data_IF_089747046328
#
_entry.id   IF_089747046328
#
_cell.length_a   1.000
_cell.length_b   1.000
_cell.length_c   1.000
_cell.angle_alpha   90.00
_cell.angle_beta   90.00
_cell.angle_gamma   90.00
#
_symmetry.space_group_name_H-M   'P 1'
#
loop_
_entity.id
_entity.type
_entity.pdbx_description
1 polymer ?
#
# COMPACT_ATOMS: atom_id res chain seq x y z
N UNK A 1 36.40 -24.69 -3.78
CA UNK A 1 35.63 -23.01 -3.70
C UNK A 1 34.43 -23.25 -2.68
N UNK A 2 34.41 -22.85 -1.53
CA UNK A 2 32.87 -23.22 -0.63
C UNK A 2 32.02 -21.68 -1.50
N UNK A 3 30.99 -22.14 -1.69
CA UNK A 3 30.05 -21.48 -1.95
C UNK A 3 28.99 -21.31 -0.79
N UNK A 4 29.20 -19.97 0.02
CA UNK A 4 27.93 -19.07 0.37
C UNK A 4 26.66 -19.91 1.26
N UNK A 5 26.62 -20.57 2.39
CA UNK A 5 25.28 -20.42 2.91
C UNK A 5 24.53 -19.32 3.12
N UNK A 6 23.32 -19.66 2.10
CA UNK A 6 22.17 -18.95 2.27
C UNK A 6 21.91 -18.30 4.07
N UNK A 7 21.99 -17.79 4.59
CA UNK A 7 21.83 -17.62 6.01
C UNK A 7 21.06 -17.03 6.26
N UNK A 8 19.33 -17.99 5.65
CA UNK A 8 17.94 -17.94 6.30
C UNK A 8 18.41 -18.30 8.00
N UNK A 9 17.36 -17.16 8.75
CA UNK A 9 17.19 -17.23 10.07
C UNK A 9 15.88 -17.63 10.24
N UNK A 10 14.81 -18.65 11.07
CA UNK A 10 13.55 -18.54 11.44
C UNK A 10 13.31 -16.92 12.17
N UNK A 11 12.56 -16.74 11.22
CA UNK A 11 11.39 -15.33 11.51
C UNK A 11 11.34 -15.80 13.06
N UNK A 12 11.71 -15.38 14.03
CA UNK A 12 10.31 -15.58 15.41
C UNK A 12 8.53 -14.55 15.37
N UNK A 13 8.68 -14.82 16.20
CA UNK A 13 7.09 -13.76 16.69
C UNK A 13 7.47 -12.78 15.89
N UNK A 14 6.16 -12.36 15.28
CA UNK A 14 6.28 -11.61 14.33
C UNK A 14 6.78 -9.98 14.69
N UNK A 15 8.14 -9.28 14.50
CA UNK A 15 8.86 -8.15 14.86
C UNK A 15 7.44 -6.96 14.71
N UNK A 16 6.49 -7.16 15.58
CA UNK A 16 6.19 -5.63 15.83
C UNK A 16 6.99 -5.58 16.88
N UNK A 17 7.32 -3.93 16.78
CA UNK A 17 8.17 -3.05 17.82
C UNK A 17 7.55 -2.81 18.76
N UNK A 18 8.24 -3.13 20.33
CA UNK A 18 7.15 -2.59 21.42
C UNK A 18 6.53 -1.76 21.21
N UNK A 19 6.58 -0.57 20.52
CA UNK A 19 6.01 0.43 20.53
C UNK A 19 4.28 0.35 19.90
N UNK A 20 4.51 -1.09 18.84
CA UNK A 20 3.29 -1.47 18.38
C UNK A 20 2.04 -2.47 19.29
N UNK A 21 2.75 -2.99 20.22
CA UNK A 21 2.18 -3.62 20.87
C UNK A 21 0.41 -3.65 21.41
N UNK A 22 0.48 -2.26 21.13
CA UNK A 22 -0.96 -1.78 21.48
C UNK A 22 -1.59 -0.54 20.45
N UNK A 23 -2.90 -1.20 19.75
CA UNK A 23 -3.22 -0.58 18.47
C UNK A 23 -4.81 0.18 18.87
N UNK A 24 -5.17 1.08 18.60
CA UNK A 24 -6.59 0.73 18.47
C UNK A 24 -7.16 0.84 16.67
N UNK A 25 -8.09 0.03 16.41
CA UNK A 25 -8.69 -0.15 15.05
C UNK A 25 -10.03 0.25 14.92
N UNK A 26 -10.09 1.34 13.79
CA UNK A 26 -11.40 2.25 13.51
C UNK A 26 -11.84 1.90 11.95
N UNK A 27 -12.66 2.29 12.02
CA UNK A 27 -13.39 2.12 10.01
C UNK A 27 -14.58 2.68 9.96
N UNK A 28 -14.70 2.73 8.60
CA UNK A 28 -16.00 3.47 8.13
C UNK A 28 -16.96 2.28 7.94
N UNK A 29 -16.67 1.33 8.19
CA UNK A 29 -17.75 -0.03 8.46
C UNK A 29 -16.94 -1.00 9.91
N UNK A 30 -17.78 -0.76 10.69
CA UNK A 30 -17.30 -1.60 11.62
C UNK A 30 -17.09 -2.91 12.20
N UNK A 31 -18.50 -3.31 11.11
CA UNK A 31 -18.90 -4.57 11.00
C UNK A 31 -18.47 -5.15 9.48
N UNK A 32 -17.92 -4.34 8.87
CA UNK A 32 -17.07 -5.07 7.19
C UNK A 32 -16.03 -5.89 7.55
N UNK A 33 -16.05 -7.12 6.48
CA UNK A 33 -15.86 -8.14 6.44
C UNK A 33 -13.82 -7.90 6.57
N UNK A 34 -13.35 -6.38 6.16
CA UNK A 34 -12.06 -6.39 5.97
C UNK A 34 -11.52 -5.57 7.82
N UNK A 35 -12.42 -5.01 8.19
CA UNK A 35 -12.63 -4.40 9.44
C UNK A 35 -11.88 -6.28 10.52
N UNK A 36 -12.98 -7.02 9.96
CA UNK A 36 -13.13 -8.32 10.94
C UNK A 36 -11.74 -9.04 10.73
N UNK A 37 -11.31 -8.84 9.52
CA UNK A 37 -9.97 -9.98 8.96
C UNK A 37 -8.51 -8.91 9.86
N UNK A 38 -8.50 -7.50 9.65
CA UNK A 38 -7.60 -6.53 10.25
C UNK A 38 -7.69 -7.13 11.90
N UNK A 39 -8.59 -6.83 12.73
CA UNK A 39 -8.59 -7.15 13.59
C UNK A 39 -8.45 -8.43 14.36
N UNK A 40 -8.82 -9.74 13.68
CA UNK A 40 -8.28 -11.42 13.66
C UNK A 40 -6.70 -11.39 13.59
N UNK A 41 -6.39 -10.24 12.09
CA UNK A 41 -5.07 -10.73 11.76
C UNK A 41 -3.85 -10.14 12.96
N UNK A 42 -4.28 -8.61 13.45
CA UNK A 42 -3.66 -8.17 14.77
C UNK A 42 -3.69 -9.01 15.86
N UNK A 43 -4.52 -9.55 16.47
CA UNK A 43 -4.56 -10.98 17.74
C UNK A 43 -4.20 -12.08 17.57
N UNK A 44 -4.07 -12.47 16.15
CA UNK A 44 -3.19 -13.36 15.80
C UNK A 44 -1.76 -12.96 15.68
N UNK A 45 -1.30 -12.40 15.87
CA UNK A 45 0.35 -11.48 15.74
C UNK A 45 0.54 -10.98 17.09
N UNK A 46 -0.21 -11.40 18.62
CA UNK A 46 -0.53 -10.66 20.09
C UNK A 46 -0.48 -9.58 20.09
N UNK A 47 -1.31 -8.83 19.04
CA UNK A 47 -1.39 -7.40 19.32
C UNK A 47 -2.29 -6.96 20.03
N UNK A 48 -2.31 -6.18 21.34
CA UNK A 48 -3.64 -5.93 21.91
C UNK A 48 -4.58 -4.88 21.36
N UNK A 49 -5.90 -4.55 21.05
CA UNK A 49 -6.21 -3.91 20.21
C UNK A 49 -7.73 -3.07 21.71
N UNK A 50 -7.27 -1.79 21.60
CA UNK A 50 -7.87 -1.11 22.86
C UNK A 50 -8.79 0.01 22.28
N UNK A 51 -9.93 0.49 22.92
CA UNK A 51 -10.44 1.70 22.48
C UNK A 51 -9.51 3.07 22.13
N UNK A 52 -10.06 3.74 20.95
CA UNK A 52 -9.16 5.13 21.04
C UNK A 52 -8.75 5.76 21.62
N UNK A 53 -7.74 6.35 21.78
CA UNK A 53 -7.35 7.26 22.87
C UNK A 53 -5.90 8.03 21.97
N UNK A 54 -5.64 9.42 22.46
CA UNK A 54 -4.95 10.20 22.38
C UNK A 54 -3.55 9.81 21.99
N UNK A 55 -3.15 8.95 22.92
CA UNK A 55 -1.75 8.19 23.19
C UNK A 55 -1.54 6.93 22.57
N UNK A 56 -2.65 6.48 21.98
CA UNK A 56 -2.70 5.03 21.18
C UNK A 56 -2.67 5.47 19.64
N UNK A 57 -1.58 4.54 19.24
CA UNK A 57 -2.06 4.43 17.80
C UNK A 57 -3.38 3.67 16.85
N UNK A 58 -3.22 4.77 16.00
CA UNK A 58 -4.69 4.19 15.29
C UNK A 58 -4.58 3.41 14.16
N UNK A 59 -4.98 2.47 13.45
CA UNK A 59 -5.28 1.73 12.19
C UNK A 59 -6.76 2.15 11.91
N UNK A 60 -7.14 3.19 11.21
CA UNK A 60 -8.34 3.81 10.45
C UNK A 60 -8.53 2.87 9.09
N UNK A 61 -9.58 2.15 8.85
CA UNK A 61 -9.82 1.71 7.33
C UNK A 61 -10.66 3.11 6.37
N UNK A 62 -10.32 3.28 5.83
CA UNK A 62 -11.17 4.14 4.79
C UNK A 62 -12.36 3.87 3.72
N UNK A 63 -11.60 2.88 2.90
CA UNK A 63 -13.06 1.90 1.88
C UNK A 63 -12.14 0.70 2.29
N UNK A 64 -13.37 -0.05 1.53
CA UNK A 64 -13.00 -1.59 0.13
C UNK A 64 -13.42 -1.66 -0.50
N UNK A 65 -13.54 -2.12 -1.60
CA UNK A 65 -14.07 -2.40 -2.73
C UNK A 65 -13.76 -3.45 -3.11
N UNK A 66 -14.96 -4.56 -4.23
CA UNK A 66 -14.23 -5.17 -5.27
C UNK A 66 -15.03 -5.07 -6.16
N UNK A 67 -13.95 -6.03 -7.38
CA UNK A 67 -14.67 -5.70 -8.88
C UNK A 67 -14.35 -6.50 -9.73
N UNK A 68 -14.78 -6.50 -10.70
CA UNK A 68 -14.54 -8.17 -11.80
C UNK A 68 -14.27 -7.41 -13.11
N UNK A 69 -13.47 -8.07 -14.21
CA UNK A 69 -13.20 -7.89 -15.41
C UNK A 69 -13.61 -9.11 -16.05
N UNK A 70 -13.73 -9.60 -17.48
CA UNK A 70 -13.11 -10.67 -18.37
C UNK A 70 -11.59 -10.55 -18.44
N UNK A 71 -11.09 -11.05 -18.17
CA UNK A 71 -9.41 -11.60 -18.61
C UNK A 71 -9.11 -12.44 -20.11
N UNK A 72 -10.27 -13.12 -20.12
CA UNK A 72 -10.33 -13.77 -21.68
C UNK A 72 -11.35 -14.47 -21.92
N UNK A 73 -11.58 -14.63 -23.31
CA UNK A 73 -12.60 -15.45 -24.21
C UNK A 73 -12.29 -16.60 -24.58
N UNK A 74 -14.07 -17.52 -24.74
CA UNK A 74 -13.84 -18.55 -25.59
C UNK A 74 -13.58 -18.38 -27.15
N UNK A 75 -13.47 -19.32 -27.68
CA UNK A 75 -13.64 -19.22 -29.50
C UNK A 75 -15.08 -18.45 -29.71
N UNK A 76 -16.44 -18.70 -28.53
CA UNK A 76 -17.33 -18.17 -29.29
C UNK A 76 -17.78 -16.96 -28.94
N UNK A 77 -16.79 -15.95 -28.47
CA UNK A 77 -16.54 -14.48 -27.42
C UNK A 77 -17.36 -14.67 -26.07
N UNK A 78 -17.54 -15.75 -25.73
CA UNK A 78 -18.11 -15.47 -24.12
C UNK A 78 -17.17 -15.56 -23.39
N UNK A 79 -17.24 -14.41 -22.33
CA UNK A 79 -16.26 -14.65 -21.20
C UNK A 79 -15.34 -16.27 -20.84
N UNK A 80 -14.16 -16.30 -20.76
CA UNK A 80 -13.93 -17.62 -20.34
C UNK A 80 -12.90 -17.76 -18.68
N UNK A 81 -12.64 -16.75 -18.62
CA UNK A 81 -11.37 -16.06 -16.88
C UNK A 81 -12.13 -14.85 -16.97
N UNK A 82 -12.60 -14.70 -15.68
CA UNK A 82 -12.39 -13.46 -14.92
C UNK A 82 -11.42 -13.17 -14.09
N UNK A 83 -11.10 -11.85 -13.66
CA UNK A 83 -9.90 -11.32 -13.01
C UNK A 83 -10.80 -10.94 -12.08
N UNK A 84 -10.96 -10.98 -10.34
CA UNK A 84 -11.31 -10.41 -9.34
C UNK A 84 -10.22 -9.28 -9.03
N UNK A 85 -10.44 -7.92 -8.52
CA UNK A 85 -9.68 -7.42 -8.11
C UNK A 85 -10.48 -6.68 -6.78
N UNK A 86 -9.94 -6.64 -5.87
CA UNK A 86 -10.18 -6.12 -4.11
C UNK A 86 -9.02 -5.24 -4.08
N UNK A 87 -9.60 -4.04 -3.59
CA UNK A 87 -8.86 -2.97 -3.09
C UNK A 87 -9.30 -2.67 -1.34
N UNK A 88 -8.18 -1.97 -0.97
CA UNK A 88 -8.73 -1.08 0.34
C UNK A 88 -7.66 -0.27 1.13
N UNK A 89 -8.55 1.24 1.14
CA UNK A 89 -7.36 2.05 1.31
C UNK A 89 -7.79 2.30 3.48
N UNK A 90 -6.32 2.94 4.15
CA UNK A 90 -6.31 3.42 5.45
C UNK A 90 -5.27 4.17 5.77
N UNK A 91 -5.62 4.23 6.82
CA UNK A 91 -4.59 5.50 7.69
C UNK A 91 -3.87 5.15 8.46
N UNK A 92 -2.94 5.10 9.10
CA UNK A 92 -2.34 4.96 10.25
C UNK A 92 -1.58 6.02 11.09
N UNK A 93 -2.31 6.14 11.88
CA UNK A 93 -2.09 7.68 12.77
C UNK A 93 -1.10 7.23 14.32
N UNK A 94 0.03 7.43 14.56
CA UNK A 94 1.21 7.21 15.50
C UNK A 94 0.98 8.64 16.10
N UNK A 95 0.76 8.67 17.69
CA UNK A 95 1.09 9.47 18.49
C UNK A 95 2.46 10.58 18.17
N UNK A 96 2.31 11.78 17.93
CA UNK A 96 3.86 12.44 17.50
C UNK A 96 4.45 12.65 16.40
N UNK A 97 3.64 11.70 15.07
CA UNK A 97 4.04 11.87 14.10
C UNK A 97 2.94 11.92 13.18
N UNK A 98 2.85 12.68 11.75
CA UNK A 98 1.95 13.08 10.73
C UNK A 98 1.09 11.58 10.12
N UNK A 99 0.17 11.23 10.01
CA UNK A 99 -0.67 10.26 9.45
C UNK A 99 0.12 9.99 8.60
N UNK A 100 -0.34 8.31 7.93
CA UNK A 100 -0.01 7.95 7.18
C UNK A 100 -0.86 7.46 5.84
N UNK A 101 -1.46 7.54 5.03
CA UNK A 101 -2.35 6.65 4.47
C UNK A 101 -1.40 5.87 2.95
N UNK A 102 -2.07 4.55 3.21
CA UNK A 102 -1.72 3.29 2.28
C UNK A 102 -2.80 2.40 1.74
N UNK A 103 -2.18 2.40 0.93
CA UNK A 103 -3.50 1.36 -0.33
C UNK A 103 -3.00 -0.19 -0.32
N UNK A 104 -3.97 -1.11 -0.08
CA UNK A 104 -3.66 -2.68 -0.53
C UNK A 104 -4.57 -3.07 -2.06
N UNK A 105 -4.05 -4.07 -3.00
CA UNK A 105 -4.68 -3.64 -4.11
C UNK A 105 -4.38 -5.49 -3.76
N UNK A 106 -5.25 -6.67 -4.24
CA UNK A 106 -5.37 -7.87 -4.45
C UNK A 106 -6.16 -8.21 -5.22
N UNK A 107 -5.49 -9.23 -7.05
CA UNK A 107 -5.67 -9.69 -7.63
C UNK A 107 -6.00 -11.59 -7.80
N UNK A 108 -6.94 -11.78 -8.54
CA UNK A 108 -6.63 -13.01 -8.62
C UNK A 108 -7.71 -13.56 -9.89
N UNK A 109 -7.34 -14.64 -10.33
CA UNK A 109 -8.67 -15.18 -12.01
C UNK A 109 -8.91 -16.19 -11.16
N UNK A 110 -10.34 -16.69 -11.79
CA UNK A 110 -11.03 -17.60 -11.84
C UNK A 110 -12.08 -17.95 -12.85
N UNK A 111 -11.74 -19.19 -13.50
CA UNK A 111 -12.55 -19.76 -14.95
C UNK A 111 -14.21 -19.49 -14.45
N UNK A 112 -14.74 -19.47 -15.86
CA UNK A 112 -16.23 -19.56 -16.06
C UNK A 112 -17.15 -20.98 -15.94
N UNK A 113 -17.96 -21.05 -15.64
CA UNK A 113 -19.01 -22.21 -16.47
C UNK A 113 -20.19 -21.73 -16.71
N UNK A 114 -20.98 -22.15 -17.42
CA UNK A 114 -22.28 -21.19 -17.55
C UNK A 114 -23.15 -22.07 -17.15
N UNK A 115 -22.99 -23.63 -17.30
CA UNK A 115 -23.16 -25.41 -16.55
C UNK A 115 -23.70 -24.65 -15.45
N UNK A 116 -22.50 -24.14 -14.28
CA UNK A 116 -22.72 -24.04 -13.01
C UNK A 116 -22.71 -22.79 -12.27
N UNK A 117 -23.10 -21.86 -12.99
CA UNK A 117 -23.01 -20.25 -12.63
C UNK A 117 -23.53 -20.13 -10.88
N UNK A 118 -24.01 -21.34 -10.18
CA UNK A 118 -24.56 -20.61 -8.57
C UNK A 118 -23.23 -21.80 -8.20
N UNK A 119 -22.77 -22.61 -8.74
CA UNK A 119 -20.98 -22.83 -7.91
C UNK A 119 -20.04 -21.83 -8.43
N UNK A 120 -19.96 -21.68 -9.62
CA UNK A 120 -19.28 -20.21 -9.81
C UNK A 120 -19.98 -18.82 -8.72
N UNK A 121 -20.59 -18.61 -8.54
CA UNK A 121 -20.79 -17.64 -7.73
C UNK A 121 -20.35 -18.11 -6.33
N UNK A 122 -20.22 -18.97 -5.54
CA UNK A 122 -20.14 -19.20 -4.50
C UNK A 122 -18.59 -19.56 -4.33
N UNK A 123 -17.92 -19.94 -5.61
CA UNK A 123 -16.66 -19.92 -5.50
C UNK A 123 -15.84 -18.86 -5.57
N UNK A 124 -16.62 -17.28 -6.39
CA UNK A 124 -15.98 -16.12 -6.47
C UNK A 124 -16.15 -15.48 -4.84
N UNK A 125 -17.12 -16.09 -4.24
CA UNK A 125 -17.55 -15.61 -3.06
C UNK A 125 -16.30 -15.57 -1.81
N UNK A 126 -15.50 -17.40 -2.36
CA UNK A 126 -14.73 -17.52 -1.33
C UNK A 126 -13.25 -16.74 -2.10
N UNK A 127 -13.37 -16.45 -2.73
CA UNK A 127 -11.65 -16.46 -3.57
C UNK A 127 -11.64 -14.57 -2.88
N UNK A 128 -12.96 -14.01 -3.18
CA UNK A 128 -13.24 -12.70 -2.12
C UNK A 128 -12.85 -12.58 -0.81
N UNK A 129 -13.51 -13.70 0.09
CA UNK A 129 -12.89 -14.04 1.36
C UNK A 129 -11.19 -14.28 1.74
N UNK A 130 -11.00 -14.93 0.54
CA UNK A 130 -9.15 -14.90 0.86
C UNK A 130 -8.60 -13.75 0.44
N UNK A 131 -8.76 -13.39 -0.54
CA UNK A 131 -8.22 -12.11 -0.66
C UNK A 131 -8.19 -10.95 0.40
N UNK A 132 -9.67 -11.03 0.79
CA UNK A 132 -9.27 -9.89 2.17
C UNK A 132 -8.39 -10.31 3.42
N UNK A 133 -8.37 -11.65 3.60
CA UNK A 133 -7.53 -12.26 4.18
C UNK A 133 -6.25 -12.04 3.90
N UNK A 134 -5.86 -11.82 2.85
CA UNK A 134 -4.31 -11.44 2.21
C UNK A 134 -4.43 -10.30 2.04
N UNK A 135 -5.54 -9.40 2.13
CA UNK A 135 -5.08 -7.72 2.25
C UNK A 135 -4.75 -7.45 3.78
N UNK A 136 -5.32 -7.65 4.48
CA UNK A 136 -5.41 -7.66 5.95
C UNK A 136 -3.97 -8.29 6.26
N UNK A 137 -3.60 -9.29 6.16
CA UNK A 137 -2.00 -9.28 6.05
C UNK A 137 -1.23 -8.31 5.66
N UNK A 138 -1.36 -7.90 4.63
CA UNK A 138 -0.82 -6.82 3.69
C UNK A 138 -0.53 -5.69 4.61
N UNK A 139 -1.84 -5.11 5.09
CA UNK A 139 -1.91 -3.92 5.77
C UNK A 139 -1.02 -4.52 7.12
N UNK A 140 -0.92 -5.51 7.59
CA UNK A 140 -0.05 -5.48 8.61
C UNK A 140 1.29 -5.52 8.65
N UNK A 141 1.77 -6.06 7.54
CA UNK A 141 3.33 -5.93 7.14
C UNK A 141 3.71 -4.51 6.64
N UNK A 142 2.84 -3.78 5.65
CA UNK A 142 3.30 -2.56 5.67
C UNK A 142 2.93 -1.75 6.98
N UNK A 143 2.54 -2.08 8.18
CA UNK A 143 2.17 -1.68 9.59
C UNK A 143 3.52 -1.76 10.25
N UNK A 144 4.15 -2.79 10.24
CA UNK A 144 5.37 -2.98 11.21
C UNK A 144 6.37 -2.60 10.40
N UNK A 145 6.42 -2.11 8.68
CA UNK A 145 7.58 -1.12 8.59
C UNK A 145 7.36 0.18 8.39
N UNK A 146 6.42 0.61 9.10
CA UNK A 146 6.05 2.32 9.88
C UNK A 146 6.98 2.66 10.29
N UNK A 147 7.99 2.25 11.20
CA UNK A 147 8.59 2.75 12.04
C UNK A 147 9.86 2.89 11.51
N UNK A 148 10.24 2.57 10.16
CA UNK A 148 11.50 2.89 9.82
C UNK A 148 11.44 4.02 8.75
N UNK A 149 10.11 5.28 9.02
CA UNK A 149 9.55 5.55 8.16
C UNK A 149 8.91 6.90 8.96
N UNK A 150 8.59 6.96 10.15
CA UNK A 150 7.85 8.04 11.07
C UNK A 150 8.56 9.09 10.83
N UNK A 151 7.98 9.97 10.46
CA UNK A 151 7.84 11.56 10.55
C UNK A 151 7.56 12.07 11.14
N UNK A 152 8.34 12.75 12.42
CA UNK A 152 8.06 13.81 13.52
C UNK A 152 6.52 14.66 13.13
N UNK A 153 5.88 15.20 13.80
CA UNK A 153 5.76 16.44 13.69
C UNK A 153 5.66 17.66 13.89
N UNK A 154 6.30 18.52 12.99
CA UNK A 154 7.12 19.47 13.10
C UNK A 154 8.46 19.56 12.84
N UNK A 155 9.02 18.39 12.05
CA UNK A 155 10.04 18.53 10.93
C UNK A 155 9.19 18.67 9.91
N UNK A 156 9.35 20.03 9.36
CA UNK A 156 9.69 20.47 8.21
C UNK A 156 10.50 20.00 6.97
N UNK A 157 9.73 19.81 5.86
CA UNK A 157 10.81 19.04 5.11
C UNK A 157 12.34 19.37 4.69
N UNK A 158 12.95 18.58 5.43
CA UNK A 158 14.43 18.75 5.26
C UNK A 158 14.71 17.97 3.80
N UNK A 159 14.01 17.88 2.93
CA UNK A 159 14.39 17.50 1.04
C UNK A 159 14.18 18.98 0.95
N UNK A 160 14.38 20.06 1.17
CA UNK A 160 14.78 20.95 0.18
C UNK A 160 16.48 20.74 -0.15
N UNK A 161 16.86 21.07 -1.46
CA UNK A 161 18.27 21.11 -1.37
C UNK A 161 18.57 22.63 -1.24
N UNK A 162 19.98 22.67 -0.14
CA UNK A 162 20.40 23.88 -0.23
C UNK A 162 20.80 24.81 -0.92
N UNK A 163 19.53 25.41 -1.24
CA UNK A 163 19.78 26.44 -2.14
C UNK A 163 21.23 27.02 -1.95
N UNK A 164 22.66 27.20 -2.44
CA UNK A 164 23.92 27.73 -2.82
C UNK A 164 23.81 28.77 -2.84
N UNK A 165 24.30 29.99 -1.77
CA UNK A 165 24.39 31.54 -2.04
C UNK A 165 25.14 31.73 -3.54
N UNK A 166 25.64 32.05 -4.31
CA UNK A 166 26.24 33.21 -5.06
C UNK A 166 26.03 33.88 -6.32
N UNK A 167 26.17 35.22 -5.43
CA UNK A 167 25.89 35.97 -6.58
C UNK A 167 26.06 36.01 -7.75
N UNK A 168 25.34 36.82 -8.35
CA UNK A 168 25.87 36.89 -9.91
C UNK A 168 26.26 38.66 -10.44
N UNK A 169 27.61 38.57 -10.81
CA UNK A 169 28.28 39.83 -11.30
C UNK A 169 29.62 39.44 -11.73
N UNK A 170 29.13 39.65 -13.36
CA UNK A 170 29.61 40.15 -14.33
C UNK A 170 30.89 39.04 -14.79
N UNK A 171 30.77 38.48 -16.12
CA UNK A 171 31.79 38.62 -17.41
C UNK A 171 32.11 37.07 -17.90
N UNK A 172 31.95 37.14 -19.12
CA UNK A 172 31.69 36.17 -19.87
C UNK A 172 33.11 35.48 -20.26
N UNK A 173 33.53 34.45 -21.76
CA UNK A 173 32.99 32.99 -21.78
C UNK A 173 34.18 31.92 -21.63
N UNK A 174 34.51 30.40 -21.32
CA UNK A 174 35.31 29.88 -22.03
C UNK A 174 34.76 28.32 -22.25
N UNK A 175 34.44 28.07 -23.82
CA UNK A 175 33.98 26.65 -24.11
C UNK A 175 35.36 25.46 -23.94
N UNK A 176 34.65 24.37 -23.72
CA UNK A 176 35.48 23.28 -23.85
C UNK A 176 34.42 22.01 -24.20
N UNK A 177 34.31 21.41 -25.11
CA UNK A 177 33.27 20.33 -25.57
C UNK A 177 33.97 19.09 -25.45
N UNK A 178 33.57 18.17 -24.80
CA UNK A 178 33.68 16.81 -25.28
C UNK A 178 31.97 15.86 -24.38
N UNK A 179 31.79 15.78 -26.03
CA UNK A 179 31.15 14.49 -26.46
C UNK A 179 30.93 13.34 -25.17
N UNK A 180 29.62 13.00 -24.96
CA UNK A 180 29.03 11.84 -25.49
C UNK A 180 27.47 11.81 -25.22
N UNK A 181 26.87 11.87 -26.81
CA UNK A 181 25.38 11.80 -26.76
C UNK A 181 24.64 10.69 -26.26
N UNK A 182 23.98 10.83 -25.16
CA UNK A 182 22.36 9.92 -24.86
C UNK A 182 21.19 10.54 -24.70
N UNK A 183 20.49 11.18 -25.42
CA UNK A 183 19.07 11.69 -24.45
C UNK A 183 18.45 10.81 -24.13
N UNK A 184 17.93 11.30 -23.20
CA UNK A 184 16.49 10.98 -21.75
C UNK A 184 15.81 11.46 -21.76
N UNK A 185 14.63 11.35 -22.42
CA UNK A 185 13.44 12.47 -22.50
C UNK A 185 12.51 11.65 -21.43
N UNK A 186 12.35 12.50 -20.25
CA UNK A 186 11.49 12.12 -19.16
C UNK A 186 10.37 13.26 -19.05
N UNK A 187 8.78 13.08 -19.40
CA UNK A 187 7.81 13.82 -19.74
C UNK A 187 7.12 13.79 -18.06
N UNK A 188 6.81 14.71 -17.56
CA UNK A 188 6.54 15.23 -16.87
C UNK A 188 4.78 15.88 -17.23
N UNK A 189 3.62 15.48 -16.99
CA UNK A 189 2.55 15.80 -17.18
C UNK A 189 2.39 16.73 -15.65
N UNK A 190 2.41 18.37 -15.93
CA UNK A 190 1.84 18.90 -14.56
C UNK A 190 0.18 19.29 -15.06
N UNK A 191 -0.76 18.86 -14.24
CA UNK A 191 -2.42 19.42 -14.16
C UNK A 191 -2.48 20.53 -13.65
N UNK A 192 -2.92 21.43 -14.72
CA UNK A 192 -2.62 23.10 -14.33
C UNK A 192 -4.62 23.03 -14.24
N UNK A 193 -4.57 23.61 -12.66
CA UNK A 193 -5.64 23.64 -11.76
C UNK A 193 -6.11 25.14 -13.07
N UNK A 194 -7.71 24.88 -13.55
CA UNK A 194 -7.96 25.76 -14.22
C UNK A 194 -9.05 26.68 -13.38
N UNK A 195 -8.93 28.11 -13.00
CA UNK A 195 -9.70 29.16 -12.20
C UNK A 195 -10.58 29.62 -13.33
N UNK A 196 -11.92 29.68 -12.85
CA UNK A 196 -12.82 30.20 -13.47
C UNK A 196 -13.20 31.73 -13.30
N UNK A 197 -13.44 32.53 -14.24
CA UNK A 197 -14.08 33.62 -14.29
C UNK A 197 -15.03 33.92 -15.40
#
# INVERSE_FOLDING_TARGET
MMSTACSFHLRGDYLLPDDVKTISVTSFDDYGMITREVKKQLLMNGVKIVPPAKNVSNLHVLSDSDSDRTLSLYQNARAAEYELSYNTSYIVTVPGYNPKAYSVHVTRSYLDNPMAALAKSVEKDLILDEMRVQAAEQMLRQMATLQTQLIPVGAEDATQPKDFPTNIDDTQPTTQDLDNGVQQTSTTEAIANSEAR
#
